data_IF_795994971304
#
_entry.id   IF_795994971304
#
_cell.length_a   1.000
_cell.length_b   1.000
_cell.length_c   1.000
_cell.angle_alpha   90.00
_cell.angle_beta   90.00
_cell.angle_gamma   90.00
#
_symmetry.space_group_name_H-M   'P 1'
#
loop_
_entity.id
_entity.type
_entity.pdbx_description
1 polymer ?
#
# COMPACT_ATOMS: atom_id res chain seq x y z
N UNK A 1 16.26 -6.20 4.48
CA UNK A 1 15.75 -5.23 5.15
C UNK A 1 14.03 -6.07 4.05
N UNK A 2 13.54 -6.48 4.86
CA UNK A 2 11.89 -7.14 4.57
C UNK A 2 11.02 -6.44 3.83
N UNK A 3 10.54 -6.82 2.41
CA UNK A 3 9.75 -5.69 1.90
C UNK A 3 8.05 -6.35 1.06
N UNK A 4 7.17 -5.49 1.62
CA UNK A 4 5.71 -5.73 1.58
C UNK A 4 5.35 -5.12 0.56
N UNK A 5 4.04 -5.90 -0.41
CA UNK A 5 3.83 -5.08 -1.24
C UNK A 5 2.26 -4.92 -0.85
N UNK A 6 1.78 -3.80 -0.87
CA UNK A 6 -0.05 -3.28 -0.09
C UNK A 6 -0.18 -3.33 -1.71
N UNK A 7 -1.51 -3.64 -1.84
CA UNK A 7 -2.24 -3.96 -2.90
C UNK A 7 -3.52 -3.18 -2.79
N UNK A 8 -3.26 -1.96 -3.23
CA UNK A 8 -4.89 -0.88 -2.48
C UNK A 8 -5.34 -0.40 -3.50
N UNK A 9 -6.60 0.03 -3.42
CA UNK A 9 -7.30 0.56 -4.44
C UNK A 9 -7.15 1.79 -4.93
N UNK A 10 -6.23 2.90 -3.45
CA UNK A 10 -6.21 4.50 -3.45
C UNK A 10 -4.91 4.48 -2.86
N UNK A 11 -4.09 4.05 -3.46
CA UNK A 11 -2.86 4.51 -2.47
C UNK A 11 -2.52 5.70 -1.92
N UNK A 12 -2.61 6.55 -2.46
CA UNK A 12 -2.68 8.00 -2.24
C UNK A 12 -3.79 8.83 -1.34
N UNK A 13 -4.86 7.83 -1.07
CA UNK A 13 -5.36 8.23 0.18
C UNK A 13 -5.23 7.56 1.38
N UNK A 14 -3.93 7.06 1.65
CA UNK A 14 -3.41 5.80 2.66
C UNK A 14 -2.79 6.99 3.33
N UNK A 15 -3.00 7.16 4.59
CA UNK A 15 -2.43 8.28 5.72
C UNK A 15 -1.23 7.83 5.83
N UNK A 16 -0.49 8.31 5.77
CA UNK A 16 1.25 7.77 6.48
C UNK A 16 1.21 7.17 8.14
N UNK A 17 0.16 7.74 8.87
CA UNK A 17 0.13 7.10 10.15
C UNK A 17 -0.53 5.49 10.06
N UNK A 18 -1.58 5.40 9.11
CA UNK A 18 -1.96 3.78 8.88
C UNK A 18 -0.67 2.78 7.81
N UNK A 19 0.12 3.71 7.78
CA UNK A 19 1.47 2.53 7.56
C UNK A 19 2.15 2.93 8.39
N UNK A 20 2.30 3.84 9.26
CA UNK A 20 3.30 3.22 10.45
C UNK A 20 2.66 2.29 11.13
N UNK A 21 0.97 2.26 11.19
CA UNK A 21 0.35 1.33 12.30
C UNK A 21 0.47 -0.24 11.59
N UNK A 22 0.26 -0.44 10.46
CA UNK A 22 0.64 -1.45 9.87
C UNK A 22 2.70 -1.83 9.65
N UNK A 23 3.42 -1.46 9.41
CA UNK A 23 4.35 -1.65 9.90
C UNK A 23 4.29 -1.97 10.93
N UNK A 24 4.21 -1.80 12.45
CA UNK A 24 4.37 -1.96 13.28
C UNK A 24 3.99 -3.43 13.92
N UNK A 25 2.39 -3.61 13.45
CA UNK A 25 1.62 -4.35 13.30
C UNK A 25 2.44 -5.78 12.68
N UNK A 26 2.83 -5.82 11.26
CA UNK A 26 3.93 -7.08 10.68
C UNK A 26 5.46 -6.91 11.57
N UNK A 27 5.82 -5.98 12.12
CA UNK A 27 6.65 -6.59 13.23
C UNK A 27 6.90 -7.22 14.39
N UNK A 28 5.61 -7.17 15.02
CA UNK A 28 5.21 -7.99 15.83
C UNK A 28 4.48 -9.06 15.51
N UNK A 29 3.95 -9.14 14.31
CA UNK A 29 3.54 -10.39 14.06
C UNK A 29 4.49 -11.14 13.21
N UNK A 30 5.31 -10.85 13.19
CA UNK A 30 6.28 -11.75 12.18
C UNK A 30 7.98 -12.09 13.16
N UNK A 31 7.60 -11.60 14.21
CA UNK A 31 9.29 -11.40 15.29
C UNK A 31 10.23 -10.82 14.93
N UNK A 32 10.02 -9.48 14.26
CA UNK A 32 11.45 -8.85 13.16
C UNK A 32 11.69 -8.18 14.05
N UNK A 33 11.91 -7.53 15.06
CA UNK A 33 12.21 -7.12 15.99
C UNK A 33 13.59 -6.39 15.22
N UNK A 34 13.38 -5.04 15.00
CA UNK A 34 15.11 -3.83 14.69
C UNK A 34 15.16 -3.76 13.81
N UNK A 35 14.27 -4.60 12.80
CA UNK A 35 14.51 -4.84 11.69
C UNK A 35 13.91 -3.90 10.70
N UNK A 36 14.58 -2.89 9.37
CA UNK A 36 13.75 -2.10 8.73
C UNK A 36 13.07 -2.94 7.54
N UNK A 37 11.89 -2.49 7.61
CA UNK A 37 10.41 -3.00 7.04
C UNK A 37 10.46 -2.08 5.90
N UNK A 38 10.16 -2.16 4.62
CA UNK A 38 9.95 -1.59 3.40
C UNK A 38 7.89 -1.80 3.10
N UNK A 39 7.74 -0.89 2.64
CA UNK A 39 6.36 -1.32 2.04
C UNK A 39 6.37 -0.56 0.87
N UNK A 40 5.84 -1.25 -0.32
CA UNK A 40 5.67 -0.42 -1.23
C UNK A 40 4.31 -0.95 -1.66
N UNK A 41 2.88 0.52 -2.04
CA UNK A 41 1.81 0.39 -2.55
C UNK A 41 1.91 0.09 -3.62
N UNK A 42 1.05 -0.87 -4.36
CA UNK A 42 0.61 -0.93 -5.44
C UNK A 42 -0.96 -0.64 -5.65
N UNK A 43 -1.24 0.22 -6.74
CA UNK A 43 -2.73 0.50 -7.12
C UNK A 43 -2.80 -0.58 -8.53
N UNK A 44 -3.83 -1.46 -8.14
CA UNK A 44 -4.51 -2.14 -9.74
C UNK A 44 -4.70 -0.86 -10.74
N UNK A 45 -4.01 -1.21 -12.02
CA UNK A 45 -4.26 -0.43 -12.73
C UNK A 45 -5.92 -0.23 -13.37
N UNK A 46 -6.75 0.97 -13.05
CA UNK A 46 -7.96 0.82 -13.56
C UNK A 46 -8.29 1.08 -15.20
N UNK A 47 -8.82 0.02 -15.48
CA UNK A 47 -9.30 -0.51 -16.86
C UNK A 47 -10.09 0.32 -17.22
N UNK A 48 -10.67 0.96 -16.55
CA UNK A 48 -11.08 2.21 -16.97
C UNK A 48 -10.53 4.12 -16.38
N UNK A 49 -9.64 4.00 -16.79
CA UNK A 49 -9.01 5.52 -16.42
C UNK A 49 -8.58 6.03 -18.04
N UNK A 50 -8.76 5.28 -19.28
CA UNK A 50 -8.38 5.60 -20.49
C UNK A 50 -9.52 5.90 -21.29
N UNK A 51 -10.71 5.59 -20.63
CA UNK A 51 -12.24 5.66 -21.27
C UNK A 51 -12.65 7.00 -21.12
N UNK A 52 -12.46 7.14 -22.51
CA UNK A 52 -12.80 8.57 -22.62
C UNK A 52 -14.73 8.87 -22.29
N UNK A 53 -15.57 9.70 -21.12
CA UNK A 53 -16.45 9.79 -20.94
C UNK A 53 -17.49 10.04 -22.35
N UNK A 54 -18.09 9.02 -22.88
CA UNK A 54 -19.14 9.33 -23.77
C UNK A 54 -19.90 10.76 -23.41
N UNK A 55 -20.04 11.48 -24.43
CA UNK A 55 -20.64 12.72 -24.77
C UNK A 55 -22.00 12.10 -24.86
N UNK A 56 -23.15 12.50 -23.99
CA UNK A 56 -24.81 12.31 -23.98
C UNK A 56 -25.18 12.91 -24.74
#
# INVERSE_FOLDING_TARGET
PPSFVLFCSRADAIPRSYLRYLINSLRETFDLPGTPIRITLREKANPFAHKRKRPS
#
